data_IF_040301483495
#
_entry.id   IF_040301483495
#
_cell.length_a   1.000
_cell.length_b   1.000
_cell.length_c   1.000
_cell.angle_alpha   90.00
_cell.angle_beta   90.00
_cell.angle_gamma   90.00
#
_symmetry.space_group_name_H-M   'P 1'
#
loop_
_entity.id
_entity.type
_entity.pdbx_description
1 polymer ?
#
# COMPACT_ATOMS: atom_id res chain seq x y z
N UNK A 1 13.87 -21.29 11.71
CA UNK A 1 12.52 -20.15 11.67
C UNK A 1 12.52 -18.76 10.86
N UNK A 2 12.05 -18.91 9.86
CA UNK A 2 12.10 -17.41 9.36
C UNK A 2 11.17 -16.63 9.81
N UNK A 3 11.75 -15.16 10.23
CA UNK A 3 11.08 -14.10 10.95
C UNK A 3 10.21 -13.45 9.97
N UNK A 4 9.08 -13.11 9.37
CA UNK A 4 8.83 -11.99 8.46
C UNK A 4 8.63 -10.69 9.45
N UNK A 5 9.13 -9.66 8.39
CA UNK A 5 8.61 -8.64 8.99
C UNK A 5 7.11 -8.02 9.43
N UNK A 6 6.52 -7.65 10.46
CA UNK A 6 5.35 -6.82 10.83
C UNK A 6 4.66 -6.57 9.67
N UNK A 7 2.85 -6.37 9.43
CA UNK A 7 2.38 -5.89 8.66
C UNK A 7 2.96 -4.27 8.60
N UNK A 8 3.25 -4.02 7.63
CA UNK A 8 3.98 -2.50 7.22
C UNK A 8 3.17 -1.17 7.41
N UNK A 9 1.95 -1.22 7.89
CA UNK A 9 0.59 -0.35 7.95
C UNK A 9 0.50 -0.31 9.77
N UNK A 10 0.48 0.70 9.93
CA UNK A 10 -0.15 0.66 11.20
C UNK A 10 -1.14 2.00 11.47
N UNK A 11 -2.69 1.41 12.06
CA UNK A 11 -3.84 3.11 11.97
C UNK A 11 -3.84 2.73 13.39
N UNK A 12 -4.35 4.24 13.31
CA UNK A 12 -5.21 4.81 14.52
C UNK A 12 -6.75 5.44 14.25
N UNK A 13 -7.69 5.77 14.79
CA UNK A 13 -8.58 6.27 14.80
C UNK A 13 -8.60 7.38 13.26
N UNK A 14 -7.78 7.96 13.11
CA UNK A 14 -7.66 8.94 11.88
C UNK A 14 -6.69 8.55 11.16
N UNK A 15 -5.87 8.31 11.03
CA UNK A 15 -4.65 8.10 9.79
C UNK A 15 -4.10 6.35 10.14
N UNK A 16 -3.31 6.88 8.74
CA UNK A 16 -2.14 5.17 9.36
C UNK A 16 -1.52 5.71 8.57
N UNK A 17 -0.08 4.92 9.30
CA UNK A 17 1.23 4.96 9.49
C UNK A 17 2.02 3.54 8.80
N UNK A 18 2.87 3.88 7.38
CA UNK A 18 3.49 3.30 6.60
C UNK A 18 4.63 3.05 7.03
N UNK A 19 5.05 1.85 7.15
CA UNK A 19 6.53 1.30 7.60
C UNK A 19 6.95 0.35 6.51
N UNK A 20 8.13 0.44 6.70
CA UNK A 20 9.30 0.10 5.54
C UNK A 20 10.00 -1.49 6.36
N UNK A 21 10.42 -2.69 5.52
CA UNK A 21 10.64 -4.21 6.55
C UNK A 21 12.01 -3.60 6.76
N UNK A 22 12.93 -2.37 6.45
CA UNK A 22 14.31 -1.98 6.96
C UNK A 22 14.46 -1.22 8.40
N UNK A 23 13.06 -0.62 8.44
CA UNK A 23 13.15 0.45 9.77
C UNK A 23 13.31 1.94 9.26
N UNK A 24 13.55 2.66 9.81
CA UNK A 24 13.20 4.12 10.03
C UNK A 24 13.75 4.65 8.17
N UNK A 25 12.89 5.56 7.51
CA UNK A 25 13.05 6.13 6.24
C UNK A 25 14.22 7.37 6.63
N UNK A 26 15.70 7.15 5.63
CA UNK A 26 16.27 7.81 5.37
C UNK A 26 15.84 9.66 5.57
N UNK A 27 14.83 10.19 5.40
CA UNK A 27 14.15 11.35 5.70
C UNK A 27 13.64 11.29 7.27
N UNK A 28 14.36 10.62 8.28
CA UNK A 28 13.22 10.33 9.08
C UNK A 28 11.74 10.67 9.35
N UNK A 29 11.08 11.14 8.38
CA UNK A 29 9.68 11.49 8.22
C UNK A 29 8.90 10.41 8.22
N UNK A 30 7.71 10.59 9.04
CA UNK A 30 7.04 9.54 8.91
C UNK A 30 5.93 8.99 7.64
N UNK A 31 5.55 7.92 6.92
CA UNK A 31 4.58 8.33 5.84
C UNK A 31 3.25 7.87 6.20
N UNK A 32 2.33 9.09 6.10
CA UNK A 32 1.26 9.36 6.71
C UNK A 32 0.04 8.63 5.76
N UNK A 33 -1.13 8.08 5.92
CA UNK A 33 -2.55 8.57 5.15
C UNK A 33 -3.70 8.24 5.79
N UNK A 34 -4.44 9.42 5.63
CA UNK A 34 -5.57 9.89 5.72
C UNK A 34 -6.63 8.27 5.64
N UNK A 35 -6.41 7.90 4.28
CA UNK A 35 -7.77 6.54 3.82
C UNK A 35 -6.38 5.31 3.62
N UNK A 36 -6.97 3.91 3.86
CA UNK A 36 -6.22 3.05 3.49
C UNK A 36 -7.86 1.62 3.19
N UNK A 37 -7.15 1.32 1.80
CA UNK A 37 -8.33 0.32 1.29
C UNK A 37 -7.49 -1.41 1.45
N UNK A 38 -7.98 -2.10 1.43
CA UNK A 38 -7.57 -3.77 1.31
C UNK A 38 -8.54 -4.11 0.27
N UNK A 39 -8.25 -4.15 -1.05
CA UNK A 39 -9.12 -4.67 -2.52
C UNK A 39 -8.78 -6.60 -2.16
N UNK A 40 -9.76 -7.32 -2.27
CA UNK A 40 -9.88 -8.37 -2.31
C UNK A 40 -9.75 -9.18 -3.62
N UNK A 41 -10.60 -8.39 -4.44
CA UNK A 41 -10.75 -8.61 -6.09
C UNK A 41 -10.06 -7.41 -6.79
N UNK A 42 -9.94 -7.90 -8.41
CA UNK A 42 -8.95 -6.57 -9.41
C UNK A 42 -10.26 -5.85 -9.51
N UNK A 43 -11.76 -5.63 -9.21
CA UNK A 43 -12.52 -5.31 -9.69
C UNK A 43 -12.73 -4.36 -8.44
N UNK A 44 -12.37 -4.61 -7.22
CA UNK A 44 -12.14 -3.71 -6.33
C UNK A 44 -11.39 -2.91 -5.90
N UNK A 45 -10.10 -3.34 -6.56
CA UNK A 45 -8.45 -2.42 -6.83
C UNK A 45 -9.02 -1.58 -8.17
N UNK A 46 -9.57 -1.89 -8.85
CA UNK A 46 -10.09 -0.89 -10.24
C UNK A 46 -10.69 0.06 -9.51
N UNK A 47 -12.04 -0.06 -8.79
CA UNK A 47 -12.93 0.91 -8.08
C UNK A 47 -12.33 1.83 -7.08
N UNK A 48 -11.16 1.05 -6.46
CA UNK A 48 -10.79 1.88 -5.58
C UNK A 48 -9.55 3.26 -6.48
N UNK A 49 -8.83 2.48 -7.44
CA UNK A 49 -7.92 3.42 -8.49
C UNK A 49 -9.25 4.93 -8.64
N UNK A 50 -10.15 4.01 -9.48
CA UNK A 50 -10.89 4.88 -10.34
C UNK A 50 -11.88 6.32 -9.26
N UNK A 51 -12.15 5.33 -7.78
CA UNK A 51 -12.39 6.74 -7.03
C UNK A 51 -11.47 7.59 -6.27
N UNK A 52 -10.01 7.25 -6.65
CA UNK A 52 -8.96 7.84 -6.25
C UNK A 52 -8.94 9.05 -6.94
N UNK A 53 -8.84 8.78 -8.42
CA UNK A 53 -8.95 9.62 -9.71
C UNK A 53 -10.02 10.77 -9.71
N UNK A 54 -11.07 10.11 -9.33
CA UNK A 54 -12.06 11.07 -9.52
C UNK A 54 -12.26 12.52 -8.79
N UNK A 55 -11.74 11.90 -7.46
CA UNK A 55 -11.09 12.72 -6.19
C UNK A 55 -9.68 13.55 -6.19
N UNK A 56 -9.48 13.54 -6.90
CA UNK A 56 -7.95 13.60 -7.04
C UNK A 56 -7.17 13.58 -6.17
N UNK A 57 -7.08 12.08 -5.56
CA UNK A 57 -6.17 11.38 -4.53
C UNK A 57 -5.02 11.41 -4.81
N UNK A 58 -3.59 11.12 -4.33
CA UNK A 58 -2.58 11.23 -4.41
C UNK A 58 -2.50 9.08 -4.41
N UNK A 59 -2.86 8.26 -5.20
CA UNK A 59 -2.72 6.61 -4.64
C UNK A 59 -1.24 6.38 -4.74
N UNK A 60 -0.71 4.93 -3.37
CA UNK A 60 0.84 4.58 -3.38
C UNK A 60 -0.16 3.04 -3.26
N UNK A 61 0.52 1.98 -3.64
CA UNK A 61 0.35 0.69 -3.43
C UNK A 61 1.28 0.05 -2.44
N UNK A 62 0.64 -0.86 -1.30
CA UNK A 62 1.82 -1.16 -0.28
C UNK A 62 1.44 -2.89 -0.41
N UNK A 63 2.73 -3.47 -0.74
CA UNK A 63 2.76 -4.90 -0.82
C UNK A 63 2.96 -5.26 0.86
N UNK A 64 2.90 -6.68 0.78
CA UNK A 64 2.83 -7.28 2.30
C UNK A 64 3.65 -7.01 2.74
N UNK A 65 4.74 -7.09 2.90
CA UNK A 65 6.01 -6.36 3.41
C UNK A 65 6.69 -5.40 3.93
N UNK A 66 6.54 -4.53 2.09
CA UNK A 66 6.69 -2.93 1.92
C UNK A 66 8.45 -2.97 2.02
N UNK A 67 9.08 -4.03 1.47
CA UNK A 67 10.39 -3.71 1.11
C UNK A 67 11.14 -2.99 0.30
N UNK A 68 11.16 -1.58 0.78
CA UNK A 68 11.55 -0.53 0.45
C UNK A 68 12.41 0.31 1.22
N UNK A 69 13.64 0.78 0.22
CA UNK A 69 14.73 1.46 0.98
C UNK A 69 14.49 2.87 0.54
N UNK A 70 14.04 3.60 -0.45
CA UNK A 70 13.62 4.82 -0.95
C UNK A 70 12.51 4.74 -0.27
N UNK A 71 11.48 5.72 0.00
CA UNK A 71 9.92 6.37 0.26
C UNK A 71 9.20 6.65 -1.19
N UNK A 72 9.94 5.27 -1.78
CA UNK A 72 8.70 5.10 -2.97
C UNK A 72 7.31 4.76 -2.71
N UNK A 73 6.97 4.08 -1.67
CA UNK A 73 5.49 3.25 -1.50
C UNK A 73 4.81 4.50 -0.86
N UNK A 74 5.23 5.74 -0.28
CA UNK A 74 4.75 6.95 0.21
C UNK A 74 4.35 7.56 -0.98
N UNK A 75 2.25 7.68 -0.28
CA UNK A 75 1.96 9.03 -1.52
C UNK A 75 2.56 10.55 -1.02
N UNK A 76 3.45 10.72 -2.21
CA UNK A 76 3.71 12.21 -1.95
C UNK A 76 2.66 13.16 -2.05
N UNK A 77 2.12 13.75 -0.78
CA UNK A 77 1.48 14.92 -1.26
C UNK A 77 1.56 15.62 0.65
N UNK A 78 1.27 17.18 0.29
CA UNK A 78 1.62 17.77 1.09
C UNK A 78 0.04 17.47 2.39
N UNK A 79 -0.57 17.37 1.69
CA UNK A 79 -1.80 17.24 2.72
C UNK A 79 -1.98 15.75 2.70
N UNK A 80 -1.99 15.27 3.62
CA UNK A 80 -2.21 13.68 4.20
C UNK A 80 -3.37 13.39 3.76
N UNK A 81 -4.38 14.31 4.07
CA UNK A 81 -5.86 14.31 3.57
C UNK A 81 -5.96 13.69 2.57
N UNK A 82 -5.01 13.78 1.15
CA UNK A 82 -5.45 13.44 -0.20
C UNK A 82 -4.99 12.20 -0.37
N UNK A 83 -4.49 11.32 0.32
CA UNK A 83 -3.72 9.94 0.29
C UNK A 83 -4.30 9.10 0.35
N UNK A 84 -3.89 7.85 0.06
CA UNK A 84 -5.03 6.63 0.03
C UNK A 84 -3.61 5.98 -0.28
N UNK A 85 -3.72 4.65 0.54
CA UNK A 85 -2.60 3.08 0.75
C UNK A 85 -3.77 2.43 -0.08
N UNK A 86 -3.05 1.66 -0.91
CA UNK A 86 -4.06 0.19 -1.24
C UNK A 86 -2.81 -0.39 -0.81
N UNK A 87 -3.20 -1.75 0.09
CA UNK A 87 -2.79 -2.60 0.15
C UNK A 87 -2.92 -4.02 -0.41
N UNK A 88 -1.93 -4.89 -0.88
CA UNK A 88 -1.96 -5.83 -1.38
C UNK A 88 -2.45 -7.13 -0.59
N UNK A 89 -2.35 -7.45 0.80
CA UNK A 89 -2.26 -8.03 1.72
C UNK A 89 -3.46 -9.07 1.18
N UNK A 90 -4.51 -8.87 1.25
CA UNK A 90 -5.66 -9.66 1.26
C UNK A 90 -6.22 -9.30 -0.36
N UNK A 91 -5.54 -9.04 -1.36
CA UNK A 91 -5.67 -9.45 -2.78
C UNK A 91 -5.57 -10.65 -3.00
N UNK A 92 -6.79 -11.35 -3.97
CA UNK A 92 -6.37 -12.73 -4.75
C UNK A 92 -4.48 -13.29 -5.13
N UNK A 93 -4.23 -13.93 -4.79
CA UNK A 93 -3.23 -14.11 -4.61
C UNK A 93 -3.05 -15.74 -6.01
N UNK A 94 -4.45 -16.13 -6.38
CA UNK A 94 -4.12 -16.71 -7.38
C UNK A 94 -2.94 -16.45 -8.69
N UNK A 95 -2.38 -17.84 -8.76
CA UNK A 95 -1.73 -17.28 -10.18
C UNK A 95 -1.91 -18.87 -11.06
N UNK A 96 -2.50 -18.23 -12.23
CA UNK A 96 -2.94 -19.27 -13.37
C UNK A 96 -1.46 -19.33 -14.41
N UNK A 97 -1.76 -20.67 -14.42
CA UNK A 97 -0.22 -21.19 -15.27
C UNK A 97 -0.86 -21.70 -16.55
N UNK A 98 -0.71 -20.91 -17.91
CA UNK A 98 -1.13 -21.25 -19.17
C UNK A 98 0.31 -22.58 -19.46
N UNK A 99 0.14 -23.85 -19.37
CA UNK A 99 0.88 -24.88 -19.85
C UNK A 99 0.89 -25.08 -21.52
N UNK A 100 0.36 -24.36 -22.33
CA UNK A 100 0.26 -24.88 -23.65
C UNK A 100 1.30 -23.56 -24.43
N UNK A 101 1.87 -22.81 -23.58
CA UNK A 101 2.43 -21.31 -24.11
C UNK A 101 4.04 -21.41 -23.02
N UNK A 102 4.20 -22.89 -22.67
CA UNK A 102 5.41 -22.67 -22.11
C UNK A 102 6.35 -23.52 -23.03
#
# INVERSE_FOLDING_TARGET
HAMPPPNPIQCNATSCTLHNAYGVWGDRRDCGSSKLVYPTTEEELRLAVANANQNNLKIKVVTKFSHTIPKLACPSSEQPSKTVLISTEHYGSSIEIDKVKM
#
